data_IF_443007901369
#
_entry.id   IF_443007901369
#
_cell.length_a   1.000
_cell.length_b   1.000
_cell.length_c   1.000
_cell.angle_alpha   90.00
_cell.angle_beta   90.00
_cell.angle_gamma   90.00
#
_symmetry.space_group_name_H-M   'P 1'
#
loop_
_entity.id
_entity.type
_entity.pdbx_description
1 polymer ?
#
# COMPACT_ATOMS: atom_id res chain seq x y z
N UNK A 1 -31.91 -31.67 -14.75
CA UNK A 1 -33.01 -30.18 -13.89
C UNK A 1 -31.49 -29.64 -13.02
N UNK A 2 -31.21 -29.98 -11.77
CA UNK A 2 -30.79 -29.17 -10.75
C UNK A 2 -29.19 -28.56 -11.32
N UNK A 3 -28.74 -29.33 -11.92
CA UNK A 3 -27.41 -29.65 -12.63
C UNK A 3 -27.39 -28.21 -13.30
N UNK A 4 -28.65 -28.33 -14.22
CA UNK A 4 -28.57 -27.13 -15.11
C UNK A 4 -29.00 -26.24 -14.78
N UNK A 5 -29.80 -25.79 -13.40
CA UNK A 5 -30.31 -24.69 -12.87
C UNK A 5 -29.07 -24.37 -11.99
N UNK A 6 -28.24 -25.14 -11.58
CA UNK A 6 -26.89 -24.69 -11.14
C UNK A 6 -25.38 -23.90 -11.93
N UNK A 7 -25.58 -24.41 -12.95
CA UNK A 7 -25.24 -23.83 -14.02
C UNK A 7 -25.56 -22.78 -14.89
N UNK A 8 -26.73 -22.56 -14.96
CA UNK A 8 -27.25 -21.63 -15.48
C UNK A 8 -27.17 -20.08 -14.13
N UNK A 9 -27.17 -20.13 -13.02
CA UNK A 9 -26.74 -19.52 -11.88
C UNK A 9 -25.48 -19.34 -11.01
N UNK A 10 -24.34 -20.07 -12.17
CA UNK A 10 -22.99 -19.65 -12.04
C UNK A 10 -22.80 -18.82 -13.01
N UNK A 11 -23.43 -19.34 -14.05
CA UNK A 11 -22.58 -18.26 -15.42
C UNK A 11 -23.62 -16.92 -15.52
N UNK A 12 -24.57 -16.84 -14.85
CA UNK A 12 -25.65 -15.53 -14.02
C UNK A 12 -24.24 -14.40 -12.99
N UNK A 13 -23.83 -15.25 -12.78
CA UNK A 13 -23.24 -14.57 -11.83
C UNK A 13 -21.66 -13.99 -12.14
N UNK A 14 -21.27 -14.80 -12.98
CA UNK A 14 -20.27 -14.32 -13.87
C UNK A 14 -20.11 -13.12 -14.88
N UNK A 15 -21.84 -13.23 -15.53
CA UNK A 15 -22.17 -11.85 -16.18
C UNK A 15 -22.23 -10.77 -15.78
N UNK A 16 -22.72 -10.47 -14.20
CA UNK A 16 -22.79 -9.13 -12.98
C UNK A 16 -21.46 -9.18 -12.79
N UNK A 17 -20.52 -9.04 -13.46
CA UNK A 17 -18.76 -8.16 -13.59
C UNK A 17 -19.18 -6.83 -13.80
N UNK A 18 -19.62 -6.25 -12.55
CA UNK A 18 -19.35 -5.00 -12.51
C UNK A 18 -18.31 -4.40 -12.81
N UNK A 19 -18.19 -3.37 -13.22
CA UNK A 19 -16.79 -2.54 -13.93
C UNK A 19 -16.44 -1.78 -12.97
N UNK A 20 -15.42 -2.62 -12.44
CA UNK A 20 -14.86 -1.73 -11.44
C UNK A 20 -13.88 -0.44 -11.70
N UNK A 21 -14.90 0.82 -11.18
CA UNK A 21 -14.26 2.35 -11.46
C UNK A 21 -13.73 2.57 -10.39
N UNK A 22 -12.43 3.30 -11.06
CA UNK A 22 -11.68 3.87 -9.33
C UNK A 22 -12.73 5.22 -9.40
N UNK A 23 -12.87 5.93 -8.29
CA UNK A 23 -13.04 6.58 -8.17
C UNK A 23 -12.51 8.37 -8.64
N UNK A 24 -10.97 7.54 -8.25
CA UNK A 24 -10.00 8.41 -8.98
C UNK A 24 -8.99 7.84 -9.18
N UNK A 25 -8.52 8.40 -10.75
CA UNK A 25 -8.28 8.08 -11.64
C UNK A 25 -6.20 7.99 -11.14
N UNK A 26 -6.04 8.97 -9.78
CA UNK A 26 -4.69 9.33 -9.43
C UNK A 26 -4.65 8.68 -7.96
N UNK A 27 -5.84 8.25 -7.34
CA UNK A 27 -5.46 7.51 -6.86
C UNK A 27 -4.84 5.73 -6.39
N UNK A 28 -3.67 5.95 -6.23
CA UNK A 28 -2.89 4.64 -6.44
C UNK A 28 -2.73 4.09 -4.88
N UNK A 29 -2.40 2.89 -4.84
CA UNK A 29 -2.25 1.82 -3.73
C UNK A 29 -1.09 1.30 -4.13
N UNK A 30 0.00 0.89 -3.42
CA UNK A 30 0.69 0.15 -3.69
C UNK A 30 1.04 -0.99 -2.65
N UNK A 31 1.33 -2.61 -2.46
CA UNK A 31 1.04 -3.42 -1.76
C UNK A 31 2.89 -3.94 -1.85
N UNK A 32 3.29 -3.25 -0.83
CA UNK A 32 4.82 -3.24 -0.92
C UNK A 32 5.50 -4.67 -0.15
N UNK A 33 5.14 -6.03 -0.83
CA UNK A 33 5.58 -7.00 0.14
C UNK A 33 7.28 -7.77 -0.46
N UNK A 34 8.13 -8.33 0.49
CA UNK A 34 9.79 -8.54 0.31
C UNK A 34 9.76 -8.74 1.85
N UNK A 35 11.05 -9.17 1.43
CA UNK A 35 11.88 -9.50 2.57
C UNK A 35 12.54 -8.51 3.28
N UNK A 36 13.63 -8.36 4.43
CA UNK A 36 14.71 -7.32 4.92
C UNK A 36 14.79 -6.33 3.73
N UNK A 37 15.55 -6.58 2.73
CA UNK A 37 15.69 -5.60 1.68
C UNK A 37 14.51 -4.84 0.79
N UNK A 38 13.60 -5.29 1.27
CA UNK A 38 12.09 -4.56 1.01
C UNK A 38 11.40 -3.71 2.12
N UNK A 39 11.42 -3.93 3.48
CA UNK A 39 11.09 -4.12 4.70
C UNK A 39 12.41 -2.46 5.03
N UNK A 40 13.68 -2.55 4.55
CA UNK A 40 14.48 -1.20 4.38
C UNK A 40 15.80 -1.64 5.14
N UNK A 41 16.59 -1.67 4.68
CA UNK A 41 18.30 -2.17 5.28
C UNK A 41 19.22 -1.13 5.23
N UNK A 42 19.05 0.55 4.49
CA UNK A 42 20.08 1.19 4.27
C UNK A 42 19.64 2.47 5.37
N UNK A 43 21.01 2.67 5.94
CA UNK A 43 20.29 4.15 6.66
C UNK A 43 19.89 5.08 5.85
N UNK A 44 18.39 6.01 6.61
CA UNK A 44 18.40 7.40 5.96
C UNK A 44 19.08 8.57 5.84
N UNK A 45 19.43 9.82 4.76
CA UNK A 45 19.76 10.77 4.92
C UNK A 45 18.70 11.90 5.76
N UNK A 46 18.74 12.85 5.70
CA UNK A 46 18.17 14.02 6.39
C UNK A 46 17.20 14.18 5.22
N UNK A 47 17.79 14.26 3.84
CA UNK A 47 16.71 14.40 2.69
C UNK A 47 15.55 13.35 2.88
N UNK A 48 15.69 12.64 3.26
CA UNK A 48 15.09 11.11 2.94
C UNK A 48 13.74 11.38 3.70
N UNK A 49 13.85 12.28 4.85
CA UNK A 49 12.87 12.93 5.90
C UNK A 49 12.15 14.23 5.34
N UNK A 50 12.50 14.46 4.48
CA UNK A 50 11.34 15.76 3.61
C UNK A 50 10.00 14.67 2.94
N UNK A 51 9.14 15.26 3.56
CA UNK A 51 7.72 14.60 2.66
C UNK A 51 7.28 15.34 1.66
N UNK A 52 6.31 14.35 1.23
CA UNK A 52 6.28 14.72 -0.36
C UNK A 52 4.88 15.01 -0.68
N UNK A 53 4.03 15.75 -0.61
CA UNK A 53 2.65 16.21 -0.84
C UNK A 53 1.56 15.24 -1.41
N UNK A 54 0.91 14.32 -0.79
CA UNK A 54 0.06 13.22 -1.74
C UNK A 54 0.81 11.41 -1.37
N UNK A 55 2.13 11.84 -0.73
CA UNK A 55 2.73 10.52 -0.91
C UNK A 55 2.73 9.85 0.89
N UNK A 56 1.49 9.37 1.07
CA UNK A 56 1.29 8.61 2.15
C UNK A 56 1.38 7.09 2.26
N UNK A 57 1.93 6.82 3.75
CA UNK A 57 1.96 4.94 4.21
C UNK A 57 1.26 4.87 4.63
N UNK A 58 0.74 3.66 5.20
CA UNK A 58 -0.02 2.98 6.27
C UNK A 58 0.71 2.26 6.72
N UNK A 59 0.26 2.64 8.17
CA UNK A 59 1.71 2.18 9.43
C UNK A 59 1.35 0.77 9.44
N UNK A 60 2.31 -0.37 9.34
CA UNK A 60 1.49 -1.69 9.04
C UNK A 60 1.99 -2.38 10.68
N UNK A 61 2.14 -1.48 11.76
CA UNK A 61 2.09 -1.95 13.35
C UNK A 61 1.92 0.06 14.19
N UNK A 62 2.23 0.12 14.98
CA UNK A 62 1.82 0.79 16.57
C UNK A 62 3.98 1.44 16.66
N UNK A 63 4.10 2.39 15.90
CA UNK A 63 4.77 3.02 16.31
C UNK A 63 5.04 4.20 17.22
N UNK A 64 5.29 4.09 18.76
CA UNK A 64 4.76 5.32 19.31
C UNK A 64 6.01 6.49 19.02
N UNK A 65 7.10 5.99 18.90
CA UNK A 65 8.57 7.04 18.61
C UNK A 65 7.93 8.08 17.63
N UNK A 66 7.41 7.52 16.16
CA UNK A 66 7.47 8.06 15.13
C UNK A 66 6.04 8.67 15.20
N UNK A 67 5.14 8.52 16.67
CA UNK A 67 3.93 9.08 16.29
C UNK A 67 2.87 8.23 15.43
N UNK A 68 3.12 7.09 14.92
CA UNK A 68 2.63 6.06 14.05
C UNK A 68 1.22 5.27 14.76
N UNK A 69 0.34 4.84 14.44
CA UNK A 69 -1.10 3.77 14.90
C UNK A 69 -1.08 2.83 13.64
N UNK A 70 -1.17 1.68 13.79
CA UNK A 70 -1.45 0.57 12.99
C UNK A 70 -2.43 0.82 12.23
N UNK A 71 -2.75 1.00 10.94
CA UNK A 71 -3.85 0.98 9.81
C UNK A 71 -3.98 2.44 9.64
N UNK A 72 -3.06 3.10 10.11
CA UNK A 72 -3.23 4.81 10.30
C UNK A 72 -2.97 4.91 9.15
N UNK A 73 -2.82 6.29 8.50
CA UNK A 73 -2.14 6.99 7.23
C UNK A 73 -1.45 8.17 7.79
N UNK A 74 -0.14 8.20 6.89
CA UNK A 74 0.92 9.06 7.64
C UNK A 74 1.84 9.64 6.42
N UNK A 75 2.48 10.69 6.52
CA UNK A 75 3.18 10.98 5.81
C UNK A 75 4.45 9.87 5.36
N UNK A 76 4.82 9.52 4.38
CA UNK A 76 5.69 8.74 3.79
C UNK A 76 7.32 9.10 3.74
N UNK A 77 7.36 8.97 5.31
CA UNK A 77 8.66 9.41 5.53
C UNK A 77 9.65 7.53 5.92
N UNK A 78 10.92 7.46 5.82
CA UNK A 78 11.32 6.42 6.09
C UNK A 78 11.84 6.35 7.64
N UNK A 79 11.65 5.14 8.51
CA UNK A 79 11.24 3.86 7.94
C UNK A 79 9.61 3.90 7.41
N UNK A 80 9.57 3.02 6.31
CA UNK A 80 8.31 2.55 5.82
C UNK A 80 7.79 1.72 6.58
N UNK A 81 8.03 0.40 6.58
CA UNK A 81 7.72 -0.90 7.17
C UNK A 81 7.52 -1.57 8.50
N UNK A 82 8.93 -0.91 9.38
CA UNK A 82 8.79 -1.15 10.45
C UNK A 82 9.52 0.38 11.62
N UNK A 83 9.37 0.28 12.80
CA UNK A 83 9.82 1.39 13.50
C UNK A 83 11.10 1.37 13.36
N UNK A 84 12.22 0.55 12.96
CA UNK A 84 13.58 0.56 13.53
C UNK A 84 14.05 0.28 11.85
N UNK A 85 13.21 0.31 10.70
CA UNK A 85 13.75 0.08 9.97
C UNK A 85 14.67 1.11 8.89
N UNK A 86 15.12 0.69 7.72
CA UNK A 86 15.99 1.57 7.36
C UNK A 86 15.08 2.35 6.06
N UNK A 87 15.64 3.25 5.19
CA UNK A 87 15.29 3.15 3.53
C UNK A 87 14.99 1.73 2.38
N UNK A 88 13.84 1.87 2.60
CA UNK A 88 13.09 0.64 1.61
C UNK A 88 13.42 1.73 -0.01
N UNK A 89 13.28 0.10 -0.75
CA UNK A 89 13.05 1.11 -2.60
C UNK A 89 11.79 1.60 -2.87
N UNK A 90 10.99 1.30 -1.44
CA UNK A 90 9.13 1.97 -1.51
C UNK A 90 9.34 3.67 -2.00
N UNK A 91 10.30 3.69 -0.94
CA UNK A 91 10.33 5.70 -0.58
C UNK A 91 10.79 6.25 -1.71
N UNK A 92 11.49 5.50 -2.43
CA UNK A 92 12.23 6.59 -4.26
C UNK A 92 10.72 5.90 -5.18
N UNK A 93 10.51 5.12 -4.86
CA UNK A 93 9.48 4.66 -5.69
C UNK A 93 7.94 5.47 -5.52
N UNK A 94 8.03 5.92 -4.50
CA UNK A 94 6.60 5.87 -3.87
C UNK A 94 6.81 7.91 -4.33
N UNK A 95 7.89 8.61 -3.88
CA UNK A 95 8.36 9.94 -4.31
C UNK A 95 7.86 9.91 -5.99
N UNK A 96 8.92 9.49 -6.53
CA UNK A 96 8.70 9.21 -8.11
C UNK A 96 7.66 9.08 -8.76
N UNK A 97 6.29 8.47 -7.75
CA UNK A 97 5.00 8.13 -8.26
C UNK A 97 4.00 9.53 -8.31
N UNK A 98 4.51 10.29 -6.99
CA UNK A 98 3.50 11.36 -6.30
C UNK A 98 3.41 12.54 -7.36
#
# INVERSE_FOLDING_TARGET
MKKLLGLLFLATCFFTCEKAVSQDSNFHIYLCFGQSNMQGATKSEAMDSIPVPGFEMMSPMDCPDLNRRIGEWHPAVPPLAGCDAGLSPADYFGRKMA
#
